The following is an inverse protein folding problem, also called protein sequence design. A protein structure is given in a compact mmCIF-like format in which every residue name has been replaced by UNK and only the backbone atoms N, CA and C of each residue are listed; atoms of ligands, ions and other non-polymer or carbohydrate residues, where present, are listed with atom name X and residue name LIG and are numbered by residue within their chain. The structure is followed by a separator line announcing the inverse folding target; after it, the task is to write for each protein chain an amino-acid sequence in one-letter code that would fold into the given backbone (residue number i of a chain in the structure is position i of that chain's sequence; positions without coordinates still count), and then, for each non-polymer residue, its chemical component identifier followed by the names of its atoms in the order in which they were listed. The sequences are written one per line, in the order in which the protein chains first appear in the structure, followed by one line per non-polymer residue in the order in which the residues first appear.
data_IF_033341168395
#
_entry.id   IF_033341168395
#
_cell.length_a   1.000
_cell.length_b   1.000
_cell.length_c   1.000
_cell.angle_alpha   90.00
_cell.angle_beta   90.00
_cell.angle_gamma   90.00
#
_symmetry.space_group_name_H-M   'P 1'
#
loop_
_entity.id
_entity.type
_entity.pdbx_description
1 polymer ?
#
# COMPACT_ATOMS: atom_id res chain seq x y z
N UNK A 1 -7.30 1.40 0.01
CA UNK A 1 -8.13 2.78 -0.12
C UNK A 1 -9.81 2.83 0.23
N UNK A 2 -10.13 1.21 0.45
CA UNK A 2 -11.11 0.56 0.36
C UNK A 2 -11.69 1.37 2.35
N UNK A 3 -11.23 0.83 2.89
CA UNK A 3 -11.08 1.52 4.48
C UNK A 3 -11.25 2.66 4.34
N UNK A 4 -10.42 3.36 3.81
CA UNK A 4 -10.60 5.60 3.87
C UNK A 4 -11.75 5.74 3.37
N UNK A 5 -12.14 4.98 2.27
CA UNK A 5 -13.42 5.08 1.15
C UNK A 5 -14.70 5.19 1.88
N UNK A 6 -14.67 3.66 2.89
CA UNK A 6 -15.82 3.48 3.65
C UNK A 6 -16.08 4.21 4.83
N UNK A 7 -15.03 4.35 5.58
CA UNK A 7 -15.01 4.94 6.66
C UNK A 7 -15.27 6.01 6.39
N UNK A 8 -15.05 7.10 5.52
CA UNK A 8 -15.74 8.67 4.98
C UNK A 8 -17.12 8.31 4.20
N UNK A 9 -17.71 7.73 3.82
CA UNK A 9 -19.19 7.29 3.61
C UNK A 9 -19.91 6.64 4.39
N UNK A 10 -19.38 6.26 5.34
CA UNK A 10 -20.53 5.85 6.34
C UNK A 10 -21.01 6.78 7.43
N UNK A 11 -19.64 7.85 7.82
CA UNK A 11 -19.31 9.12 7.90
C UNK A 11 -20.75 9.85 7.90
N UNK A 12 -19.99 10.78 6.39
CA UNK A 12 -20.83 11.60 5.57
C UNK A 12 -21.87 11.18 5.25
N UNK A 13 -22.65 9.82 5.32
CA UNK A 13 -24.17 9.53 5.32
C UNK A 13 -24.71 9.31 6.34
N UNK A 14 -24.51 9.63 7.47
CA UNK A 14 -24.91 9.77 8.68
C UNK A 14 -25.03 8.09 8.97
N UNK A 15 -24.65 7.01 8.60
CA UNK A 15 -24.35 5.50 9.32
C UNK A 15 -23.88 5.56 10.44
N UNK A 16 -22.52 6.69 10.97
CA UNK A 16 -22.02 6.87 11.76
C UNK A 16 -21.93 8.24 12.12
N UNK A 17 -22.65 8.85 13.32
CA UNK A 17 -22.41 9.79 13.86
C UNK A 17 -21.15 10.73 13.78
N UNK A 18 -21.42 11.57 12.93
CA UNK A 18 -20.06 12.60 13.23
C UNK A 18 -19.68 13.27 14.52
N UNK A 19 -18.24 12.88 14.51
CA UNK A 19 -17.68 13.49 16.27
C UNK A 19 -16.97 14.53 15.64
N UNK A 20 -17.16 15.57 16.01
CA UNK A 20 -15.67 16.88 15.80
C UNK A 20 -15.29 17.08 16.75
N UNK A 21 -13.95 17.47 16.60
CA UNK A 21 -13.09 17.24 15.46
C UNK A 21 -12.65 15.75 14.62
N UNK A 22 -12.53 15.02 15.53
CA UNK A 22 -12.57 13.55 15.73
C UNK A 22 -13.40 12.41 15.63
N UNK A 23 -13.92 11.65 14.47
CA UNK A 23 -14.83 10.04 14.66
C UNK A 23 -13.47 9.27 14.37
N UNK A 24 -14.25 8.54 15.89
CA UNK A 24 -13.22 7.30 15.54
C UNK A 24 -14.07 5.79 14.91
N UNK A 25 -13.45 5.27 14.40
CA UNK A 25 -14.04 3.83 13.69
C UNK A 25 -13.33 2.22 14.01
N UNK A 26 -14.03 1.55 14.35
CA UNK A 26 -13.35 0.17 13.98
C UNK A 26 -13.82 -1.13 12.98
N UNK A 27 -13.05 -1.34 12.21
CA UNK A 27 -13.66 -2.10 11.05
C UNK A 27 -12.99 -3.57 11.94
N UNK A 28 -13.67 -4.91 11.22
CA UNK A 28 -13.34 -5.75 11.34
C UNK A 28 -13.02 -6.38 9.98
N UNK A 29 -11.88 -6.41 9.52
CA UNK A 29 -11.16 -7.07 8.04
C UNK A 29 -10.56 -7.94 8.27
N UNK A 30 -10.49 -8.87 6.93
CA UNK A 30 -9.90 -9.95 6.82
C UNK A 30 -8.46 -10.12 7.25
N UNK A 31 -7.76 -9.53 7.76
CA UNK A 31 -6.35 -9.22 8.09
C UNK A 31 -6.29 -8.72 9.19
N UNK A 32 -7.01 -8.41 9.69
CA UNK A 32 -7.48 -8.37 11.44
C UNK A 32 -8.09 -6.49 11.80
N UNK A 33 -7.57 -6.61 12.97
CA UNK A 33 -8.99 -4.94 13.32
C UNK A 33 -8.15 -3.87 12.47
N UNK A 34 -8.63 -3.35 12.29
CA UNK A 34 -8.29 -2.08 11.98
C UNK A 34 -9.00 -0.67 12.81
N UNK A 35 -7.94 -0.14 13.00
CA UNK A 35 -8.37 1.39 13.38
C UNK A 35 -8.22 2.31 13.06
N UNK A 36 -9.23 3.43 12.80
CA UNK A 36 -9.60 4.54 12.37
C UNK A 36 -10.33 5.76 13.07
N UNK A 37 -9.44 6.72 12.46
CA UNK A 37 -9.75 8.37 12.97
C UNK A 37 -9.57 8.75 11.93
N UNK A 38 -10.67 9.56 11.77
CA UNK A 38 -11.37 10.35 10.38
C UNK A 38 -11.11 12.20 10.91
N UNK A 39 -10.99 12.95 11.12
CA UNK A 39 -10.74 13.84 10.93
C UNK A 39 -11.87 14.66 10.30
N UNK A 40 -12.78 15.13 10.90
CA UNK A 40 -14.52 15.79 10.97
C UNK A 40 -14.50 17.33 10.86
N UNK A 41 -15.12 18.22 9.90
CA UNK A 41 -14.92 19.59 9.85
C UNK A 41 -16.20 19.64 9.00
N UNK A 42 -17.32 20.58 10.17
CA UNK A 42 -18.54 20.50 9.37
C UNK A 42 -19.47 19.66 8.88
N UNK A 43 -19.36 18.61 8.89
CA UNK A 43 -20.13 17.46 8.54
C UNK A 43 -19.30 16.74 7.78
N UNK A 44 -17.94 17.02 7.58
CA UNK A 44 -17.35 15.92 5.99
C UNK A 44 -15.74 16.02 6.40
N UNK A 45 -15.92 14.66 6.12
CA UNK A 45 -14.36 14.09 6.63
C UNK A 45 -12.83 14.37 5.91
N UNK A 46 -12.07 15.21 6.44
CA UNK A 46 -10.89 15.59 5.81
C UNK A 46 -10.43 14.45 5.14
N UNK A 47 -9.76 13.52 6.09
CA UNK A 47 -8.68 12.75 6.32
C UNK A 47 -9.27 11.68 7.22
N UNK A 48 -8.60 10.17 6.95
CA UNK A 48 -8.83 8.88 7.61
C UNK A 48 -7.66 8.56 7.86
N UNK A 49 -7.08 8.25 9.06
CA UNK A 49 -6.43 7.66 9.21
C UNK A 49 -6.40 6.60 9.78
N UNK A 50 -5.88 5.32 9.52
CA UNK A 50 -5.53 4.01 10.05
C UNK A 50 -4.48 3.64 10.44
N UNK A 51 -4.48 2.59 11.74
CA UNK A 51 -3.07 2.36 12.07
C UNK A 51 -3.19 0.92 11.35
N UNK A 52 -2.39 0.49 10.64
CA UNK A 52 -2.60 -1.20 9.95
C UNK A 52 -1.97 -2.26 10.81
N UNK A 53 -2.35 -3.46 9.95
CA UNK A 53 -1.88 -4.76 10.62
C UNK A 53 -0.15 -4.90 10.69
N UNK A 54 0.51 -5.23 11.13
CA UNK A 54 1.94 -5.70 11.18
C UNK A 54 2.71 -5.92 9.85
N UNK A 55 3.48 -5.16 9.34
CA UNK A 55 4.07 -5.22 7.80
C UNK A 55 5.07 -5.21 8.02
N UNK A 56 6.05 -6.65 6.93
CA UNK A 56 7.61 -6.87 7.25
C UNK A 56 7.92 -7.60 5.46
N UNK A 57 9.46 -7.00 5.43
CA UNK A 57 9.93 -8.02 5.04
C UNK A 57 9.67 -8.83 4.18
N UNK A 58 9.24 -9.87 3.51
CA UNK A 58 9.60 -11.68 3.45
C UNK A 58 10.70 -11.88 2.98
N UNK A 59 10.63 -11.37 1.78
CA UNK A 59 12.09 -11.95 1.02
C UNK A 59 12.62 -10.68 0.25
N UNK A 60 13.30 -10.19 -0.06
CA UNK A 60 14.56 -9.29 -0.65
C UNK A 60 15.81 -9.60 -2.10
N UNK A 61 15.24 -8.70 -2.92
CA UNK A 61 16.59 -8.81 -3.90
C UNK A 61 16.52 -9.99 -4.60
N UNK A 62 15.54 -10.40 -4.56
CA UNK A 62 14.90 -11.29 -6.23
C UNK A 62 14.83 -10.91 -7.63
N UNK A 63 15.04 -11.92 -8.15
CA UNK A 63 15.11 -12.08 -9.34
C UNK A 63 14.33 -12.58 -10.19
N UNK A 64 13.78 -12.29 -11.26
CA UNK A 64 12.77 -13.02 -12.31
C UNK A 64 12.56 -12.47 -13.17
N UNK A 65 12.46 -13.42 -14.49
CA UNK A 65 12.57 -13.05 -15.90
C UNK A 65 10.66 -12.88 -16.89
N UNK A 66 10.44 -11.55 -17.09
CA UNK A 66 9.31 -11.30 -17.17
C UNK A 66 9.60 -10.57 -18.87
N UNK A 67 8.54 -10.86 -19.73
CA UNK A 67 8.46 -10.69 -20.94
C UNK A 67 10.02 -10.43 -21.74
N UNK A 68 11.34 -11.57 -21.02
CA UNK A 68 12.47 -11.58 -21.55
C UNK A 68 13.11 -10.33 -21.33
N UNK A 69 13.14 -9.88 -19.95
CA UNK A 69 13.66 -8.89 -19.19
C UNK A 69 13.96 -9.29 -17.92
N UNK A 70 14.93 -9.17 -17.51
CA UNK A 70 15.54 -9.27 -16.04
C UNK A 70 14.85 -8.45 -14.88
N UNK A 71 14.09 -8.66 -13.98
CA UNK A 71 12.90 -7.92 -13.22
C UNK A 71 13.65 -8.39 -11.88
N UNK A 72 14.53 -7.09 -10.52
CA UNK A 72 14.39 -7.77 -9.98
C UNK A 72 13.82 -6.81 -8.79
N UNK A 73 13.62 -7.53 -7.53
CA UNK A 73 11.85 -7.08 -7.40
C UNK A 73 12.23 -7.56 -5.78
N UNK A 74 11.31 -7.28 -4.79
CA UNK A 74 11.53 -7.59 -3.12
C UNK A 74 9.72 -8.20 -2.96
N UNK A 75 9.63 -8.92 -1.81
CA UNK A 75 8.46 -9.34 -1.47
C UNK A 75 8.20 -8.95 0.31
N UNK A 76 7.19 -8.03 -0.14
CA UNK A 76 6.96 -7.64 1.32
C UNK A 76 5.41 -7.75 1.94
N UNK A 77 4.45 -7.65 2.80
CA UNK A 77 3.52 -8.08 3.96
C UNK A 77 3.18 -6.56 4.54
N UNK A 78 1.45 -6.20 3.75
CA UNK A 78 1.49 -4.82 4.55
C UNK A 78 -0.08 -5.11 4.76
N UNK A 79 -0.82 -6.72 4.54
CA UNK A 79 -1.96 -7.01 4.95
C UNK A 79 -2.70 -7.51 3.60
N UNK A 80 -1.75 -7.75 2.69
CA UNK A 80 -1.28 -9.18 1.60
C UNK A 80 0.29 -8.77 1.42
N UNK A 81 0.77 -9.85 0.38
CA UNK A 81 1.78 -9.85 -0.19
C UNK A 81 1.74 -9.21 -1.40
N UNK A 82 2.55 -8.30 -1.62
CA UNK A 82 3.20 -7.21 -2.44
C UNK A 82 4.48 -8.02 -3.17
N UNK A 83 4.77 -7.93 -4.85
CA UNK A 83 6.06 -7.59 -5.39
C UNK A 83 6.15 -6.21 -5.77
N UNK A 84 7.45 -5.69 -5.04
CA UNK A 84 7.71 -4.69 -5.09
C UNK A 84 8.83 -4.25 -6.11
N UNK A 85 8.43 -3.31 -7.17
CA UNK A 85 9.56 -3.32 -7.91
C UNK A 85 9.57 -1.89 -8.73
N UNK A 86 11.40 -1.54 -7.94
CA UNK A 86 11.49 -0.11 -8.92
C UNK A 86 11.51 -0.14 -10.42
N UNK A 87 10.67 0.27 -11.33
CA UNK A 87 10.33 0.18 -12.92
C UNK A 87 11.31 1.29 -13.18
N UNK A 88 12.34 1.74 -12.87
CA UNK A 88 13.51 2.91 -12.89
C UNK A 88 14.65 1.94 -13.50
N UNK A 89 14.17 0.85 -13.24
CA UNK A 89 15.58 -0.46 -13.38
C UNK A 89 15.37 -0.86 -15.68
N UNK A 90 13.89 -0.34 -15.86
CA UNK A 90 13.73 -0.25 -17.16
C UNK A 90 13.77 0.96 -18.08
N UNK A 91 14.10 2.01 -17.01
CA UNK A 91 13.92 2.95 -18.16
C UNK A 91 11.89 4.03 -17.77
N UNK A 92 11.50 2.72 -16.89
CA UNK A 92 10.01 3.56 -17.37
C UNK A 92 9.30 4.12 -15.58
N UNK A 93 8.21 5.00 -16.40
CA UNK A 93 7.67 5.86 -15.44
C UNK A 93 5.95 5.83 -14.90
N UNK A 94 5.45 5.94 -13.42
CA UNK A 94 4.38 5.48 -13.11
C UNK A 94 3.48 7.34 -13.85
N UNK A 95 2.77 7.30 -15.05
CA UNK A 95 2.40 8.17 -15.37
C UNK A 95 0.53 7.40 -16.43
N UNK A 96 -0.88 8.32 -16.43
CA UNK A 96 -1.45 7.84 -16.60
C UNK A 96 -1.62 6.81 -18.18
N UNK A 97 -0.44 6.91 -19.06
CA UNK A 97 0.16 6.48 -20.78
C UNK A 97 0.20 5.51 -20.18
N UNK A 98 0.97 5.08 -19.21
CA UNK A 98 2.13 3.85 -19.43
C UNK A 98 1.29 2.78 -18.13
N UNK A 99 -0.02 3.05 -18.03
CA UNK A 99 -1.15 2.30 -16.88
C UNK A 99 -0.92 0.95 -17.94
N UNK A 100 -1.33 1.09 -18.99
CA UNK A 100 -1.96 -0.24 -19.80
C UNK A 100 -0.64 -1.04 -19.72
N UNK A 101 0.63 -0.68 -20.03
CA UNK A 101 1.84 -1.12 -20.26
C UNK A 101 2.32 -2.43 -18.57
N UNK A 102 1.79 -1.00 -17.22
CA UNK A 102 2.50 -1.59 -16.41
C UNK A 102 1.24 -2.38 -15.96
N UNK A 103 0.39 -2.17 -15.94
CA UNK A 103 -1.21 -3.27 -15.38
C UNK A 103 -0.59 -4.50 -16.22
N UNK A 104 -0.37 -5.01 -17.37
CA UNK A 104 0.01 -6.19 -18.50
C UNK A 104 1.39 -6.56 -17.76
N UNK A 105 2.41 -5.83 -17.43
CA UNK A 105 3.80 -6.27 -16.92
C UNK A 105 3.03 -6.90 -15.23
N UNK A 106 2.75 -6.11 -14.24
CA UNK A 106 2.47 -6.16 -13.03
C UNK A 106 1.36 -7.29 -13.23
N UNK A 107 0.44 -7.79 -14.00
CA UNK A 107 -0.02 -9.54 -13.83
C UNK A 107 0.96 -10.59 -14.18
N UNK A 108 1.59 -10.23 -15.34
CA UNK A 108 2.90 -11.49 -15.58
C UNK A 108 3.67 -11.82 -14.32
N UNK A 109 4.25 -10.55 -14.22
CA UNK A 109 4.72 -10.57 -12.79
C UNK A 109 4.61 -11.09 -11.36
N UNK A 110 2.88 -11.48 -11.25
CA UNK A 110 2.39 -11.46 -9.90
C UNK A 110 1.68 -13.28 -10.43
N UNK A 111 1.91 -13.54 -11.80
CA UNK A 111 1.79 -14.93 -12.13
C UNK A 111 2.88 -15.77 -12.04
N UNK A 112 4.39 -15.38 -12.14
CA UNK A 112 5.32 -15.42 -12.35
C UNK A 112 6.09 -15.97 -10.90
N UNK A 113 6.10 -14.94 -10.44
CA UNK A 113 6.52 -14.63 -8.67
C UNK A 113 5.53 -16.05 -8.17
N UNK A 114 4.65 -16.31 -8.08
CA UNK A 114 3.53 -17.53 -7.50
C UNK A 114 4.06 -18.71 -8.17
N UNK A 115 4.61 -18.79 -9.23
CA UNK A 115 5.09 -19.77 -9.67
C UNK A 115 6.50 -20.13 -9.48
N UNK A 116 7.43 -18.97 -9.37
CA UNK A 116 8.46 -19.67 -8.77
C UNK A 116 8.91 -19.56 -7.35
N UNK A 117 8.16 -18.57 -6.37
CA UNK A 117 8.40 -18.68 -5.16
C UNK A 117 7.11 -19.13 -4.46
N UNK A 118 7.63 -20.18 -3.74
CA UNK A 118 6.95 -20.58 -2.83
C UNK A 118 6.57 -19.52 -1.33
N UNK A 119 5.29 -18.62 -1.18
CA UNK A 119 4.76 -17.37 -0.42
C UNK A 119 3.55 -18.26 0.61
N UNK A 120 4.45 -18.12 1.85
CA UNK A 120 3.25 -18.62 3.36
C UNK A 120 3.75 -17.28 4.03
N UNK A 121 2.42 -17.11 4.68
CA UNK A 121 2.47 -15.84 5.79
C UNK A 121 2.72 -17.17 6.70
N UNK A 122 3.38 -16.73 8.08
CA UNK A 122 3.63 -17.53 9.28
C UNK A 122 2.37 -17.79 10.41
N UNK A 123 1.70 -17.17 10.08
CA UNK A 123 0.20 -16.85 11.20
C UNK A 123 -0.98 -16.66 9.98
N UNK A 124 -0.86 -16.31 9.24
CA UNK A 124 -2.21 -16.46 8.34
C UNK A 124 -2.55 -17.44 7.01
N UNK A 125 -3.68 -17.54 6.67
CA UNK A 125 -3.47 -18.81 5.71
C UNK A 125 -3.25 -18.11 4.14
N UNK A 126 -2.21 -17.09 4.03
CA UNK A 126 -2.36 -16.62 3.01
C UNK A 126 -0.59 -17.44 2.49
N UNK A 127 -0.87 -17.65 1.01
CA UNK A 127 0.51 -17.95 0.59
C UNK A 127 0.54 -17.80 -1.00
N UNK A 128 0.14 -16.58 -1.85
CA UNK A 128 -0.07 -15.70 -2.22
C UNK A 128 0.44 -14.81 -2.84
N UNK A 129 1.29 -14.24 -3.88
CA UNK A 129 1.29 -12.49 -3.97
C UNK A 129 0.17 -12.19 -4.91
N UNK A 130 -0.85 -11.48 -4.28
CA UNK A 130 -2.15 -11.22 -4.86
C UNK A 130 -1.91 -10.00 -5.68
N UNK A 131 -0.76 -9.11 -5.08
CA UNK A 131 -0.89 -7.43 -5.91
C UNK A 131 0.97 -7.34 -6.26
N UNK A 132 0.99 -6.40 -7.47
CA UNK A 132 2.34 -5.89 -7.64
C UNK A 132 2.58 -4.30 -7.88
N UNK A 133 3.57 -3.45 -6.57
CA UNK A 133 3.60 -2.29 -6.63
C UNK A 133 4.68 -2.22 -7.19
N UNK A 134 4.53 -1.20 -8.03
CA UNK A 134 4.87 -0.48 -9.30
C UNK A 134 5.59 0.68 -8.98
N UNK A 135 6.81 1.04 -8.69
CA UNK A 135 7.04 2.27 -8.62
C UNK A 135 7.96 2.95 -8.72
N UNK A 136 8.41 4.84 -9.03
CA UNK A 136 9.59 5.18 -9.40
C UNK A 136 9.50 6.25 -8.47
N UNK A 137 10.35 6.84 -8.84
CA UNK A 137 10.59 8.66 -8.51
C UNK A 137 9.63 9.75 -8.85
N UNK A 138 9.68 10.99 -7.94
CA UNK A 138 8.86 11.67 -8.74
C UNK A 138 9.24 13.10 -8.03
N UNK A 139 8.91 14.12 -9.23
CA UNK A 139 9.40 15.44 -9.31
C UNK A 139 8.49 16.63 -7.97
N UNK A 140 6.86 15.92 -7.79
CA UNK A 140 5.92 16.19 -6.96
C UNK A 140 6.60 16.50 -5.90
N UNK A 141 6.28 18.06 -5.41
CA UNK A 141 6.99 18.98 -4.38
C UNK A 141 6.42 17.90 -3.15
N UNK A 142 7.37 17.67 -1.95
CA UNK A 142 6.57 16.69 -0.49
C UNK A 142 6.48 15.47 -0.94
N UNK A 143 6.34 14.79 -2.36
CA UNK A 143 6.13 13.53 -2.48
C UNK A 143 7.80 12.37 -2.51
N UNK A 144 7.54 11.93 -1.67
CA UNK A 144 9.16 10.77 -2.00
C UNK A 144 9.28 9.90 -2.72
N UNK A 145 8.12 9.28 -3.26
CA UNK A 145 8.02 8.22 -4.49
C UNK A 145 6.50 8.66 -5.19
N UNK A 146 6.72 7.71 -6.31
CA UNK A 146 5.17 7.50 -7.38
C UNK A 146 4.68 6.21 -7.49
N UNK A 147 3.69 5.96 -7.32
CA UNK A 147 3.43 4.63 -7.57
C UNK A 147 1.99 4.22 -8.21
N UNK A 148 1.89 2.56 -8.72
CA UNK A 148 0.81 2.08 -8.85
C UNK A 148 0.76 0.56 -8.45
N UNK A 149 -0.44 -0.10 -8.02
CA UNK A 149 -0.30 -1.08 -7.82
C UNK A 149 -1.57 -1.92 -8.25
N UNK A 150 -1.46 -2.68 -9.62
CA UNK A 150 -1.94 -3.95 -9.90
C UNK A 150 -2.04 -5.08 -9.27
N UNK A 151 -3.54 -5.34 -9.56
CA UNK A 151 -4.41 -6.30 -9.04
C UNK A 151 -5.79 -7.04 -9.67
N UNK A 152 -5.88 -8.07 -9.26
CA UNK A 152 -6.82 -8.80 -9.50
C UNK A 152 -7.06 -9.12 -11.23
N UNK A 153 -8.34 -8.69 -11.94
CA UNK A 153 -8.01 -8.49 -13.41
C UNK A 153 -8.05 -7.43 -14.10
N UNK A 154 -6.47 -7.47 -14.13
CA UNK A 154 -6.30 -5.99 -14.80
C UNK A 154 -6.45 -4.60 -14.60
N UNK A 155 -6.17 -4.66 -12.92
CA UNK A 155 -7.05 -3.14 -12.03
C UNK A 155 -5.88 -2.94 -11.68
N UNK A 156 -5.71 -1.02 -12.14
CA UNK A 156 -4.60 -0.74 -11.33
C UNK A 156 -5.74 0.63 -10.24
N UNK A 157 -4.88 0.53 -9.18
CA UNK A 157 -5.40 1.33 -8.04
C UNK A 157 -5.03 2.52 -8.13
N UNK A 158 -5.98 3.60 -8.05
CA UNK A 158 -6.10 4.62 -8.14
C UNK A 158 -5.62 5.41 -6.95
N UNK A 159 -5.53 4.80 -5.91
CA UNK A 159 -4.80 5.14 -4.93
C UNK A 159 -3.19 4.85 -4.63
N UNK A 160 -2.74 5.41 -3.90
CA UNK A 160 -1.32 5.27 -3.75
C UNK A 160 -1.05 3.21 -3.01
N UNK A 161 -2.43 2.97 -2.69
CA UNK A 161 -2.27 1.41 -1.89
C UNK A 161 -2.31 1.79 -0.55
N UNK A 162 -3.06 1.56 0.27
CA UNK A 162 -2.87 1.66 1.68
C UNK A 162 -1.73 0.15 2.29
N UNK A 163 -2.41 -0.59 1.93
CA UNK A 163 -1.45 -1.92 2.32
C UNK A 163 0.02 -1.97 1.14
N UNK A 164 -0.47 -1.57 0.38
CA UNK A 164 0.66 -1.55 -0.42
C UNK A 164 2.05 -0.18 0.19
N UNK A 165 1.74 0.76 0.87
CA UNK A 165 2.41 1.81 1.89
C UNK A 165 2.95 1.48 2.83
N UNK A 166 2.08 0.49 3.61
CA UNK A 166 2.46 0.05 4.47
C UNK A 166 3.81 -1.28 4.03
N UNK A 167 3.47 -1.94 3.01
CA UNK A 167 4.53 -3.34 2.99
C UNK A 167 5.93 -2.21 1.76
N UNK A 168 5.41 -0.67 1.60
CA UNK A 168 7.09 -0.31 1.18
C UNK A 168 7.48 0.56 2.44
N UNK A 169 6.86 0.98 3.50
CA UNK A 169 7.32 1.35 4.72
C UNK A 169 8.08 0.10 5.30
N UNK A 170 7.51 -1.21 5.48
CA UNK A 170 8.47 -2.28 5.60
C UNK A 170 9.66 -2.64 5.23
N UNK A 171 9.23 -2.56 4.00
CA UNK A 171 10.90 -2.29 3.04
C UNK A 171 11.64 -1.50 3.40
N UNK A 172 11.37 -0.46 3.16
CA UNK A 172 12.28 0.96 3.57
C UNK A 172 12.74 0.90 4.90
N UNK A 173 12.54 0.66 5.76
CA UNK A 173 12.18 0.02 7.11
C UNK A 173 13.60 -0.54 7.47
N UNK A 174 13.52 -1.59 6.84
CA UNK A 174 14.67 -2.88 7.17
C UNK A 174 15.67 -2.61 6.46
N UNK A 175 15.73 -2.11 5.07
CA UNK A 175 17.03 -1.88 4.39
C UNK A 175 17.66 -0.19 4.98
N UNK A 176 16.84 -0.18 6.35
CA UNK A 176 17.82 1.69 6.46
C UNK A 176 17.25 2.53 6.33
N UNK A 177 16.45 2.72 5.57
CA UNK A 177 16.08 3.98 4.43
C UNK A 177 15.00 4.87 5.15
N UNK A 178 14.69 4.42 6.17
CA UNK A 178 13.52 4.93 7.08
C UNK A 178 13.41 4.63 8.27
N UNK A 179 13.09 5.99 9.28
CA UNK A 179 12.95 5.46 10.47
C UNK A 179 11.65 5.57 11.18
N UNK A 180 11.57 5.12 12.62
CA UNK A 180 10.21 5.14 12.92
C UNK A 180 9.80 6.42 13.44
N UNK A 181 8.81 7.16 13.15
CA UNK A 181 8.55 8.55 12.98
C UNK A 181 8.62 9.13 12.05
N UNK A 182 9.55 8.59 11.14
CA UNK A 182 9.97 9.41 10.01
C UNK A 182 8.41 8.95 8.89
N UNK A 183 7.83 10.68 8.39
CA UNK A 183 7.01 10.55 7.17
C UNK A 183 7.41 9.93 5.80
N UNK A 184 6.29 9.80 5.00
CA UNK A 184 6.68 8.75 3.63
C UNK A 184 5.55 9.28 3.22
N UNK A 185 5.58 10.11 1.78
CA UNK A 185 4.60 10.43 0.99
C UNK A 185 4.86 9.72 -0.11
N UNK A 186 3.44 8.66 -0.42
CA UNK A 186 3.44 8.19 -1.93
C UNK A 186 2.31 9.00 -2.47
N UNK A 187 2.49 9.06 -3.75
CA UNK A 187 1.68 9.25 -4.81
C UNK A 187 1.52 8.43 -5.67
N UNK A 188 0.29 8.49 -6.13
CA UNK A 188 -0.11 7.52 -6.96
C UNK A 188 -0.28 8.34 -8.52
N UNK A 189 -0.56 7.02 -9.66
CA UNK A 189 -0.23 7.92 -11.41
C UNK A 189 -1.50 8.79 -11.70
N UNK A 190 -2.84 9.22 -10.68
CA UNK A 190 -3.43 10.11 -10.66
C UNK A 190 -3.02 11.27 -10.05
N UNK A 191 -2.20 11.41 -9.21
CA UNK A 191 -1.62 12.24 -7.65
C UNK A 191 -2.14 12.44 -6.59
N UNK A 192 -2.76 11.54 -6.41
CA UNK A 192 -3.73 11.52 -5.33
C UNK A 192 -2.47 10.62 -3.81
N UNK A 193 -2.66 11.20 -2.89
CA UNK A 193 -1.44 11.08 -1.73
C UNK A 193 -2.00 10.24 -0.88
N UNK A 194 -0.89 9.52 -0.12
CA UNK A 194 -1.21 8.94 0.91
C UNK A 194 0.41 9.17 2.00
N UNK A 195 -0.39 9.68 3.09
CA UNK A 195 0.99 9.69 4.13
C UNK A 195 1.01 8.30 4.78
N UNK A 196 2.61 8.30 4.86
CA UNK A 196 2.59 6.85 5.77
C UNK A 196 3.93 6.92 6.89
N UNK A 197 3.65 6.52 8.34
CA UNK A 197 4.23 6.81 9.37
C UNK A 197 4.74 5.51 9.94
N UNK A 198 5.84 5.10 10.37
CA UNK A 198 5.77 3.80 11.26
C UNK A 198 5.69 4.12 12.68
N UNK A 199 4.73 3.79 13.57
CA UNK A 199 4.53 4.08 14.58
C UNK A 199 5.21 3.26 15.80
N UNK A 200 5.78 1.99 15.53
CA UNK A 200 6.75 1.32 16.17
C UNK A 200 7.37 0.13 15.47
N UNK A 201 7.66 -0.80 16.20
CA UNK A 201 8.05 -1.73 15.96
C UNK A 201 7.87 -3.04 16.79
N UNK A 202 7.57 -4.49 15.71
CA UNK A 202 7.30 -5.42 16.28
C UNK A 202 7.51 -6.77 15.69
N UNK A 203 7.32 -7.61 15.95
CA UNK A 203 7.93 -9.49 14.88
C UNK A 203 6.15 -9.90 14.57
N UNK A 204 6.61 -10.60 13.54
CA UNK A 204 5.78 -11.47 13.24
C UNK A 204 6.03 -12.52 13.06
N UNK A 205 6.10 -13.74 13.49
CA UNK A 205 6.91 -14.81 14.22
C UNK A 205 8.80 -14.41 13.84
N UNK A 206 9.52 -14.67 12.82
CA UNK A 206 10.98 -14.60 13.52
C UNK A 206 11.02 -13.44 12.31
N UNK A 207 10.14 -12.59 11.37
CA UNK A 207 10.09 -11.66 10.87
C UNK A 207 10.41 -10.11 11.41
N UNK A 208 11.19 -9.31 11.42
CA UNK A 208 11.52 -7.95 12.13
C UNK A 208 10.13 -7.27 10.97
N UNK A 209 9.19 -6.84 11.85
CA UNK A 209 8.16 -6.06 11.88
C UNK A 209 7.51 -4.68 11.99
N UNK A 210 7.05 -4.06 11.16
CA UNK A 210 6.86 -2.73 11.58
C UNK A 210 5.29 -2.15 11.93
N UNK A 211 4.47 -1.40 12.62
CA UNK A 211 3.21 -0.77 12.86
C UNK A 211 3.28 0.52 12.18
N UNK A 212 3.08 0.42 10.73
CA UNK A 212 2.45 1.25 9.95
C UNK A 212 1.01 2.30 9.74
N UNK A 213 1.31 3.12 10.07
CA UNK A 213 0.04 4.46 10.11
C UNK A 213 -0.39 5.24 8.90
N UNK A 214 -1.33 5.06 8.20
CA UNK A 214 -1.78 5.38 6.72
C UNK A 214 -2.65 6.65 7.13
N UNK A 215 -2.55 7.83 6.43
CA UNK A 215 -3.44 9.21 6.61
C UNK A 215 -4.04 9.40 4.58
N UNK A 216 -5.04 9.47 4.78
CA UNK A 216 -5.36 9.46 3.09
C UNK A 216 -6.85 10.51 2.88
N UNK A 217 -7.60 10.69 1.97
CA UNK A 217 -8.66 11.18 1.74
C UNK A 217 -9.68 9.94 0.80
N UNK A 218 -10.73 10.40 1.11
CA UNK A 218 -11.84 9.98 0.08
C UNK A 218 -12.71 10.96 -0.25
N UNK A 219 -13.42 11.18 -1.51
CA UNK A 219 -14.71 11.49 -1.50
C UNK A 219 -15.79 11.11 -1.73
N UNK A 220 -16.74 11.42 -1.41
CA UNK A 220 -18.00 10.98 -2.57
C UNK A 220 -18.68 11.21 -3.58
N UNK A 221 -18.70 10.47 -4.69
CA UNK A 221 -19.18 11.06 -6.10
C UNK A 221 -20.62 11.13 -6.72
N UNK A 222 -21.41 10.38 -5.72
CA UNK A 222 -22.77 10.19 -5.77
C UNK A 222 -23.63 9.87 -4.84
#
# INVERSE_FOLDING_TARGET
HGTIGSVTAIIETGLVPAVEPYTEVVLDAPAGIIRTKAEVKNGKVLNVTLTNVPAFLYKENLTTEVDGREVHYDISFGGSFFALVDIEQFGWHVDPQSIPQLTDFGMKLIEKVNSEVEIRHPELDITTVDLAELYCSTDTPGCDKRNVVIFGDHMADRSPCGTGTSAKLATLYKKGEIKVGQPFVYESFIGSQFKGVILDTTKVADYDAVIPQITGSAYLTG
#
